data_IF_731070941387
#
_entry.id   IF_731070941387
#
_cell.length_a   1.000
_cell.length_b   1.000
_cell.length_c   1.000
_cell.angle_alpha   90.00
_cell.angle_beta   90.00
_cell.angle_gamma   90.00
#
_symmetry.space_group_name_H-M   'P 1'
#
loop_
_entity.id
_entity.type
_entity.pdbx_description
1 polymer ?
#
# COMPACT_ATOMS: atom_id res chain seq x y z
N UNK A 1 -3.96 -3.03 34.05
CA UNK A 1 -3.93 -1.71 33.61
C UNK A 1 -4.45 -1.86 32.03
N UNK A 2 -4.85 -0.95 31.15
CA UNK A 2 -5.03 -1.08 29.65
C UNK A 2 -3.88 -0.49 29.08
N UNK A 3 -3.07 -1.49 28.45
CA UNK A 3 -2.18 -0.86 27.91
C UNK A 3 -2.70 0.06 26.74
N UNK A 4 -1.91 1.16 26.17
CA UNK A 4 -2.75 2.04 25.35
C UNK A 4 -1.65 1.76 24.27
N UNK A 5 -2.68 1.38 22.96
CA UNK A 5 -1.79 1.69 21.25
C UNK A 5 -0.80 2.51 21.05
N UNK A 6 0.54 2.66 21.01
CA UNK A 6 0.82 3.47 20.35
C UNK A 6 0.77 4.58 19.03
N UNK A 7 -0.41 5.33 18.91
CA UNK A 7 -0.64 6.02 17.57
C UNK A 7 0.32 7.18 16.83
N UNK A 8 0.90 7.68 17.36
CA UNK A 8 2.07 8.51 17.27
C UNK A 8 2.95 7.31 16.47
N UNK A 9 2.97 5.97 16.92
CA UNK A 9 4.65 5.31 16.49
C UNK A 9 3.46 4.67 15.33
N UNK A 10 2.61 4.31 15.56
CA UNK A 10 1.12 3.90 14.31
C UNK A 10 1.41 4.41 13.12
N UNK A 11 1.25 6.07 13.16
CA UNK A 11 1.22 7.24 12.25
C UNK A 11 2.58 7.01 11.30
N UNK A 12 4.03 6.90 12.53
CA UNK A 12 5.44 6.58 11.82
C UNK A 12 5.07 5.71 11.15
N UNK A 13 5.21 4.02 11.52
CA UNK A 13 5.31 3.10 10.53
C UNK A 13 4.42 3.10 9.28
N UNK A 14 3.43 3.85 9.56
CA UNK A 14 2.67 3.91 8.22
C UNK A 14 3.46 4.61 7.36
N UNK A 15 4.15 5.81 7.80
CA UNK A 15 4.78 7.11 6.46
C UNK A 15 6.05 6.07 6.44
N UNK A 16 6.81 5.06 7.18
CA UNK A 16 8.13 4.79 6.43
C UNK A 16 7.73 3.61 6.04
N UNK A 17 6.90 2.87 6.12
CA UNK A 17 6.20 1.96 4.85
C UNK A 17 5.96 2.80 3.59
N UNK A 18 5.12 3.65 3.93
CA UNK A 18 5.01 4.51 2.08
C UNK A 18 6.20 4.37 1.57
N UNK A 19 7.31 5.18 2.31
CA UNK A 19 8.56 5.51 1.88
C UNK A 19 9.32 4.10 1.35
N UNK A 20 9.21 3.29 2.25
CA UNK A 20 9.81 1.85 1.56
C UNK A 20 9.00 1.43 0.25
N UNK A 21 7.65 1.67 -0.03
CA UNK A 21 6.79 1.27 -1.53
C UNK A 21 7.08 2.21 -1.91
N UNK A 22 7.44 3.18 -1.95
CA UNK A 22 8.18 4.08 -3.27
C UNK A 22 9.42 3.85 -3.58
N UNK A 23 10.42 3.49 -2.99
CA UNK A 23 11.72 3.10 -3.12
C UNK A 23 11.90 1.97 -3.94
N UNK A 24 10.90 0.85 -3.63
CA UNK A 24 10.83 0.17 -4.35
C UNK A 24 10.14 -0.06 -5.43
N UNK A 25 8.96 0.68 -5.74
CA UNK A 25 8.72 1.56 -6.88
C UNK A 25 9.63 2.40 -7.96
N UNK A 26 10.52 2.77 -7.20
CA UNK A 26 11.48 3.54 -7.85
C UNK A 26 12.68 2.92 -8.41
N UNK A 27 13.01 2.06 -7.58
CA UNK A 27 14.45 1.35 -7.82
C UNK A 27 13.60 0.31 -9.18
N UNK A 28 12.49 -0.41 -9.70
CA UNK A 28 11.90 -0.70 -10.20
C UNK A 28 11.49 -0.35 -11.79
N UNK A 29 11.20 1.31 -11.52
CA UNK A 29 11.39 2.18 -12.89
C UNK A 29 12.63 2.06 -13.49
N UNK A 30 13.35 1.86 -12.72
CA UNK A 30 15.06 2.62 -13.22
C UNK A 30 15.35 1.10 -13.82
N UNK A 31 14.88 0.11 -13.08
CA UNK A 31 15.91 -1.49 -13.91
C UNK A 31 15.10 -1.68 -14.76
N UNK A 32 13.57 -1.00 -15.33
CA UNK A 32 12.84 -1.53 -16.40
C UNK A 32 13.69 -0.42 -17.43
N UNK A 33 13.91 0.38 -17.25
CA UNK A 33 14.38 1.49 -18.48
C UNK A 33 15.49 1.12 -19.49
N UNK A 34 15.97 0.46 -19.21
CA UNK A 34 17.55 0.03 -20.26
C UNK A 34 16.56 -1.07 -20.74
N UNK A 35 15.75 -2.35 -20.46
CA UNK A 35 14.61 -3.30 -20.84
C UNK A 35 13.96 -2.70 -22.07
N UNK A 36 13.17 -1.65 -22.14
CA UNK A 36 12.37 -1.23 -22.88
C UNK A 36 13.33 -0.68 -24.26
N UNK A 37 14.51 -0.67 -24.32
CA UNK A 37 15.25 -1.21 -25.70
C UNK A 37 15.24 -2.27 -26.41
N UNK A 38 14.72 -3.14 -26.16
CA UNK A 38 14.11 -4.38 -26.75
C UNK A 38 12.62 -4.23 -27.42
N UNK A 39 12.20 -3.23 -27.17
CA UNK A 39 10.94 -3.05 -28.17
C UNK A 39 11.66 -2.11 -29.49
N UNK A 40 10.82 -3.11 -30.63
CA UNK A 40 10.84 -2.57 -31.47
C UNK A 40 9.32 -1.79 -32.29
N UNK A 41 8.89 -1.05 -32.33
CA UNK A 41 8.04 0.03 -33.02
C UNK A 41 7.68 -0.67 -34.12
N UNK A 42 8.48 -1.42 -35.18
CA UNK A 42 8.20 -1.92 -36.70
C UNK A 42 8.23 -3.65 -36.43
N UNK A 43 8.01 -3.95 -35.16
CA UNK A 43 7.82 -5.65 -35.44
C UNK A 43 7.26 -5.68 -33.86
N UNK A 44 6.34 -4.83 -32.82
CA UNK A 44 5.94 -4.93 -31.65
C UNK A 44 5.80 -6.34 -31.49
N UNK A 45 4.69 -7.18 -31.93
CA UNK A 45 4.41 -8.75 -31.80
C UNK A 45 5.65 -9.24 -31.87
N UNK A 46 6.18 -8.98 -32.43
CA UNK A 46 7.53 -10.00 -32.49
C UNK A 46 8.89 -9.57 -31.25
N UNK A 47 8.91 -8.61 -30.58
CA UNK A 47 9.57 -7.66 -29.89
C UNK A 47 9.22 -8.12 -28.38
N UNK A 48 7.70 -7.94 -28.05
CA UNK A 48 7.08 -7.60 -26.86
C UNK A 48 7.62 -9.09 -26.04
N UNK A 49 7.48 -9.99 -26.47
CA UNK A 49 7.34 -11.90 -25.68
C UNK A 49 9.03 -11.49 -24.99
N UNK A 50 9.88 -10.69 -25.45
CA UNK A 50 11.82 -10.89 -25.40
C UNK A 50 11.37 -9.72 -24.24
N UNK A 51 10.84 -8.67 -24.59
CA UNK A 51 10.48 -7.57 -23.37
C UNK A 51 9.79 -8.25 -22.09
N UNK A 52 8.75 -9.12 -22.13
CA UNK A 52 7.96 -9.56 -21.19
C UNK A 52 9.17 -10.26 -20.78
N UNK A 53 10.01 -11.26 -21.37
CA UNK A 53 10.75 -12.27 -20.26
C UNK A 53 11.72 -11.59 -19.55
N UNK A 54 12.34 -10.39 -20.15
CA UNK A 54 13.24 -9.58 -19.32
C UNK A 54 12.72 -9.16 -17.94
N UNK A 55 11.25 -8.10 -17.88
CA UNK A 55 11.06 -7.28 -17.29
C UNK A 55 10.14 -8.20 -16.19
N UNK A 56 9.64 -9.22 -16.32
CA UNK A 56 8.61 -10.34 -15.14
C UNK A 56 9.48 -10.45 -14.25
N UNK A 57 10.87 -11.26 -14.19
CA UNK A 57 11.54 -11.34 -13.18
C UNK A 57 11.62 -10.02 -12.55
N UNK A 58 11.57 -9.07 -12.52
CA UNK A 58 11.96 -7.96 -12.07
C UNK A 58 10.88 -7.12 -11.00
N UNK A 59 9.77 -7.56 -11.99
CA UNK A 59 8.57 -6.80 -11.66
C UNK A 59 8.27 -8.20 -10.18
N UNK A 60 8.88 -9.68 -10.64
CA UNK A 60 8.61 -10.78 -9.33
C UNK A 60 9.36 -10.16 -7.82
N UNK A 61 10.40 -9.85 -8.21
CA UNK A 61 11.47 -9.34 -7.11
C UNK A 61 10.96 -8.35 -6.67
N UNK A 62 10.21 -6.80 -7.15
CA UNK A 62 9.90 -6.21 -6.56
C UNK A 62 8.68 -6.42 -5.49
N UNK A 63 7.52 -7.36 -6.43
CA UNK A 63 6.45 -7.71 -5.46
C UNK A 63 6.79 -8.62 -4.21
N UNK A 64 7.52 -9.49 -4.60
CA UNK A 64 8.00 -9.81 -3.20
C UNK A 64 8.47 -9.00 -2.02
N UNK A 65 9.63 -7.94 -2.62
CA UNK A 65 10.19 -7.08 -1.83
C UNK A 65 8.92 -6.00 -0.86
N UNK A 66 7.91 -5.69 -2.00
CA UNK A 66 6.78 -5.25 -1.68
C UNK A 66 5.92 -6.55 -0.33
N UNK A 67 5.82 -7.02 -0.57
CA UNK A 67 5.09 -8.15 0.47
C UNK A 67 6.15 -8.37 1.64
N UNK A 68 7.27 -8.35 1.77
CA UNK A 68 8.01 -8.40 2.95
C UNK A 68 8.08 -7.29 3.58
N UNK A 69 8.05 -5.87 2.54
CA UNK A 69 8.15 -5.15 3.59
C UNK A 69 6.70 -5.02 4.49
N UNK A 70 5.48 -4.52 3.68
CA UNK A 70 4.57 -5.02 3.97
C UNK A 70 4.28 -6.04 5.39
N UNK A 71 4.59 -7.23 5.65
CA UNK A 71 4.70 -8.18 6.20
C UNK A 71 5.27 -7.67 7.94
N UNK A 72 6.44 -7.17 7.37
CA UNK A 72 7.50 -6.38 8.38
C UNK A 72 6.26 -5.32 9.43
N UNK A 73 5.94 -4.21 8.18
CA UNK A 73 4.83 -3.60 8.95
C UNK A 73 3.84 -3.49 9.12
N UNK A 74 2.96 -4.59 8.93
CA UNK A 74 1.82 -5.44 9.82
C UNK A 74 2.10 -5.71 11.04
N UNK A 75 3.23 -6.67 11.14
CA UNK A 75 3.66 -7.01 12.50
C UNK A 75 3.91 -5.73 13.52
N UNK A 76 4.84 -5.24 13.00
CA UNK A 76 5.33 -3.91 13.88
C UNK A 76 3.85 -2.94 14.16
N UNK A 77 2.89 -2.77 13.35
CA UNK A 77 1.89 -1.99 13.91
C UNK A 77 1.11 -2.63 14.84
N UNK A 78 0.81 -3.95 14.76
CA UNK A 78 0.50 -4.93 15.59
C UNK A 78 0.84 -5.29 16.81
N UNK A 79 1.93 -5.14 17.00
CA UNK A 79 2.58 -5.08 18.20
C UNK A 79 2.36 -3.44 19.20
N UNK A 80 2.50 -2.35 18.37
CA UNK A 80 2.26 -0.91 18.76
C UNK A 80 0.37 -0.74 18.94
N UNK A 81 0.02 -1.59 18.54
CA UNK A 81 -1.95 -1.45 18.75
C UNK A 81 -2.56 -2.15 19.77
N UNK A 82 -1.64 -3.88 19.72
CA UNK A 82 -2.17 -4.70 20.88
C UNK A 82 -1.14 -5.42 22.11
N UNK A 83 -0.61 -3.97 22.53
CA UNK A 83 0.61 -4.61 23.95
C UNK A 83 0.57 -5.67 24.24
N UNK A 84 -0.84 -6.31 24.47
CA UNK A 84 -1.05 -7.26 25.26
C UNK A 84 -0.71 -8.92 24.83
N UNK A 85 -1.33 -8.64 23.46
CA UNK A 85 -1.88 -10.12 22.53
C UNK A 85 -0.46 -10.83 22.60
N UNK A 86 -0.59 -11.72 22.23
CA UNK A 86 0.42 -13.01 21.46
C UNK A 86 1.31 -12.59 20.20
N UNK A 87 1.79 -12.93 19.76
CA UNK A 87 2.99 -12.01 18.30
C UNK A 87 1.87 -13.02 17.75
N UNK A 88 1.34 -12.63 16.57
CA UNK A 88 1.77 -13.35 14.94
C UNK A 88 2.45 -13.99 14.29
N UNK A 89 2.97 -15.27 14.34
CA UNK A 89 4.36 -16.03 13.67
C UNK A 89 3.29 -15.41 12.39
N UNK A 90 4.26 -14.83 11.42
CA UNK A 90 3.58 -14.50 10.05
C UNK A 90 5.11 -15.10 9.18
N UNK A 91 4.65 -15.77 8.26
CA UNK A 91 5.97 -16.12 6.85
C UNK A 91 5.93 -14.88 6.44
N UNK A 92 7.06 -14.89 5.85
CA UNK A 92 7.91 -13.13 4.68
C UNK A 92 8.38 -13.97 3.74
N UNK A 93 8.41 -13.23 1.98
CA UNK A 93 8.99 -14.20 1.45
C UNK A 93 10.56 -14.22 1.05
N UNK A 94 10.89 -15.24 1.03
CA UNK A 94 12.39 -15.30 0.59
C UNK A 94 13.08 -14.18 -0.48
N UNK A 95 13.54 -12.83 -0.33
CA UNK A 95 13.56 -12.05 -1.40
C UNK A 95 14.83 -11.39 -0.94
N UNK A 96 15.58 -11.13 -1.86
CA UNK A 96 16.92 -10.16 -1.60
C UNK A 96 16.36 -8.40 -0.95
N UNK A 97 16.93 -8.16 0.02
CA UNK A 97 16.47 -6.58 0.64
C UNK A 97 16.86 -5.43 -0.47
N UNK A 98 15.98 -4.50 -1.06
CA UNK A 98 16.72 -3.32 -1.95
C UNK A 98 17.78 -2.68 -0.97
N UNK A 99 18.88 -2.17 -1.57
CA UNK A 99 19.65 -1.12 -1.30
C UNK A 99 19.27 0.12 -0.15
N UNK A 100 17.68 0.45 -0.86
CA UNK A 100 16.74 1.62 -0.69
C UNK A 100 16.20 1.28 0.48
N UNK A 101 15.98 0.15 0.86
CA UNK A 101 15.13 -0.07 2.36
C UNK A 101 15.92 -0.19 3.81
N UNK A 102 15.78 0.19 4.99
CA UNK A 102 16.31 -0.10 5.84
C UNK A 102 16.53 -2.03 6.27
N UNK A 103 17.11 -2.06 6.87
CA UNK A 103 17.27 -3.34 7.96
C UNK A 103 15.95 -3.52 8.38
N UNK A 104 15.16 -2.69 9.34
CA UNK A 104 14.51 -3.24 10.44
C UNK A 104 13.15 -2.74 9.68
N UNK A 105 13.21 -1.89 8.52
CA UNK A 105 11.91 -2.39 7.30
C UNK A 105 11.85 -3.67 7.23
N UNK A 106 12.86 -4.25 6.39
CA UNK A 106 12.66 -5.52 6.05
C UNK A 106 13.10 -6.91 7.26
N UNK A 107 13.34 -6.74 8.39
CA UNK A 107 13.69 -7.75 9.38
C UNK A 107 12.34 -7.98 10.23
N UNK A 108 11.73 -9.48 10.17
CA UNK A 108 11.22 -9.63 11.61
C UNK A 108 11.85 -9.39 12.37
N UNK A 109 10.36 -8.51 13.69
CA UNK A 109 11.09 -8.79 14.93
C UNK A 109 10.93 -10.09 15.83
N UNK A 110 11.80 -10.37 16.39
CA UNK A 110 12.30 -11.60 17.40
C UNK A 110 11.07 -11.78 17.74
N UNK A 111 10.02 -12.85 17.57
CA UNK A 111 8.60 -13.48 17.75
C UNK A 111 8.98 -14.63 19.17
N UNK A 112 10.27 -15.36 18.67
CA UNK A 112 10.32 -16.50 19.57
C UNK A 112 9.57 -17.54 18.97
N UNK A 113 9.47 -19.21 19.33
CA UNK A 113 8.98 -19.81 19.09
C UNK A 113 7.21 -19.96 18.62
N UNK A 114 6.72 -20.19 17.31
CA UNK A 114 5.24 -20.24 17.00
C UNK A 114 4.90 -21.13 15.56
N UNK A 115 3.32 -20.98 15.69
CA UNK A 115 3.10 -21.67 14.61
C UNK A 115 3.10 -20.71 13.02
N UNK A 116 3.88 -20.98 12.33
CA UNK A 116 3.99 -20.01 10.99
C UNK A 116 2.51 -19.97 10.20
N UNK A 117 1.83 -18.56 9.53
CA UNK A 117 0.47 -18.32 9.12
C UNK A 117 1.62 -18.11 7.28
N UNK A 118 1.09 -18.46 6.56
CA UNK A 118 1.38 -18.07 5.45
C UNK A 118 0.26 -16.84 5.38
N UNK A 119 0.92 -15.52 4.84
CA UNK A 119 0.40 -14.25 4.29
C UNK A 119 0.15 -13.95 3.09
N UNK A 120 1.34 -14.62 2.45
CA UNK A 120 2.13 -13.79 1.09
C UNK A 120 1.01 -14.92 0.07
N UNK A 121 0.97 -13.50 -0.84
CA UNK A 121 0.39 -14.09 -1.91
C UNK A 121 1.18 -14.27 -3.19
N UNK A 122 0.85 -15.73 -3.97
CA UNK A 122 1.81 -16.07 -5.43
C UNK A 122 1.84 -15.02 -6.05
N UNK A 123 2.54 -14.71 -6.98
CA UNK A 123 3.00 -13.96 -8.27
C UNK A 123 2.15 -14.32 -9.28
N UNK A 124 1.38 -13.97 -9.61
CA UNK A 124 -0.13 -14.30 -11.08
C UNK A 124 0.61 -14.12 -12.25
N UNK A 125 2.33 -14.47 -12.87
CA UNK A 125 2.56 -14.38 -13.82
C UNK A 125 1.73 -13.89 -15.02
N UNK A 126 0.98 -14.43 -15.10
CA UNK A 126 0.22 -14.41 -16.77
C UNK A 126 -0.99 -13.20 -16.31
N UNK A 127 -0.88 -12.81 -15.45
CA UNK A 127 -1.83 -11.34 -15.18
C UNK A 127 -1.06 -10.43 -15.41
N UNK A 128 -0.14 -10.34 -14.73
CA UNK A 128 1.22 -9.29 -14.95
C UNK A 128 1.67 -9.26 -16.30
N UNK A 129 1.69 -10.38 -16.89
CA UNK A 129 2.18 -10.54 -18.04
C UNK A 129 1.07 -9.65 -19.19
N UNK A 130 -0.36 -10.12 -19.13
CA UNK A 130 -1.54 -9.48 -19.88
C UNK A 130 -1.61 -8.09 -19.55
N UNK A 131 -1.34 -7.35 -18.25
CA UNK A 131 -1.71 -6.03 -17.88
C UNK A 131 -0.61 -5.15 -18.74
N UNK A 132 0.59 -5.78 -18.48
CA UNK A 132 1.81 -5.25 -19.32
C UNK A 132 1.62 -5.18 -20.81
N UNK A 133 1.23 -6.41 -21.29
CA UNK A 133 0.78 -6.09 -22.66
C UNK A 133 0.01 -5.22 -23.24
N UNK A 134 -1.22 -5.17 -22.64
CA UNK A 134 -2.22 -4.46 -22.70
C UNK A 134 -1.59 -2.99 -22.94
N UNK A 135 -1.10 -2.47 -22.21
CA UNK A 135 -0.58 -1.14 -21.26
C UNK A 135 0.54 -0.53 -22.48
N UNK A 136 1.66 -1.52 -22.79
CA UNK A 136 2.37 -1.63 -24.22
C UNK A 136 1.85 -1.81 -25.61
N UNK A 137 1.81 -3.04 -26.23
CA UNK A 137 1.81 -3.42 -27.26
C UNK A 137 0.70 -3.12 -27.75
N UNK A 138 -1.03 -3.45 -26.88
CA UNK A 138 -2.00 -3.18 -27.36
C UNK A 138 -2.75 -1.58 -27.68
N UNK A 139 -2.17 -1.36 -26.65
CA UNK A 139 -2.42 0.11 -26.95
C UNK A 139 -1.93 1.75 -27.84
N UNK A 140 -0.51 0.56 -27.94
CA UNK A 140 0.31 1.55 -29.01
C UNK A 140 -0.24 0.89 -30.15
N UNK A 141 -0.83 -0.03 -30.29
CA UNK A 141 -1.09 -0.56 -31.70
C UNK A 141 -2.47 0.75 -31.77
N UNK A 142 -3.16 0.62 -31.41
CA UNK A 142 -4.56 1.06 -31.21
C UNK A 142 -4.42 2.47 -31.33
N UNK A 143 -3.51 3.53 -30.96
CA UNK A 143 -3.04 4.66 -31.65
C UNK A 143 -2.35 4.64 -32.92
N UNK A 144 -1.79 3.74 -33.72
CA UNK A 144 -1.83 3.87 -34.53
C UNK A 144 -2.39 4.29 -35.91
N UNK A 145 -2.37 4.83 -36.93
CA UNK A 145 -0.55 5.77 -37.15
C UNK A 145 -0.42 7.18 -36.39
N UNK A 146 0.72 7.19 -35.78
CA UNK A 146 0.94 8.66 -34.74
C UNK A 146 2.77 8.16 -35.16
N UNK A 147 3.13 9.32 -34.39
CA UNK A 147 4.22 9.49 -34.39
C UNK A 147 5.38 8.70 -33.55
N UNK A 148 6.03 7.94 -33.83
CA UNK A 148 6.69 6.74 -33.13
C UNK A 148 7.75 7.17 -31.64
N UNK A 149 8.32 7.75 -31.57
CA UNK A 149 8.80 8.63 -30.64
C UNK A 149 7.49 8.57 -29.52
N UNK A 150 6.50 9.79 -30.14
CA UNK A 150 5.37 9.87 -29.29
C UNK A 150 4.66 8.59 -28.51
N UNK A 151 4.30 7.41 -29.32
CA UNK A 151 3.49 6.26 -29.53
C UNK A 151 4.55 5.46 -28.16
N UNK A 152 6.11 5.73 -28.59
CA UNK A 152 6.83 4.82 -27.67
C UNK A 152 6.85 5.28 -26.52
N UNK A 153 7.32 6.14 -26.19
CA UNK A 153 7.04 6.85 -25.07
C UNK A 153 6.01 7.21 -24.19
N UNK A 154 4.94 7.42 -24.78
CA UNK A 154 3.48 6.82 -23.64
C UNK A 154 3.19 5.32 -24.18
N UNK A 155 3.85 4.45 -24.43
CA UNK A 155 3.72 3.04 -24.20
C UNK A 155 5.15 2.37 -22.80
N UNK A 156 6.02 3.00 -22.70
CA UNK A 156 6.99 3.44 -21.94
C UNK A 156 6.72 3.57 -20.83
N UNK A 157 5.89 5.10 -20.67
CA UNK A 157 5.39 5.42 -19.24
C UNK A 157 3.91 4.38 -18.67
N UNK A 158 2.64 3.92 -19.75
CA UNK A 158 2.28 3.58 -19.53
C UNK A 158 2.22 1.96 -18.64
N UNK A 159 3.18 1.37 -19.47
CA UNK A 159 3.69 -0.12 -19.11
C UNK A 159 4.36 -0.01 -17.71
N UNK A 160 5.42 0.42 -17.95
CA UNK A 160 6.37 1.09 -16.27
C UNK A 160 4.80 1.47 -15.00
N UNK A 161 4.22 2.28 -15.46
CA UNK A 161 3.12 2.68 -14.42
C UNK A 161 2.36 1.20 -13.89
N UNK A 162 2.28 0.29 -14.68
CA UNK A 162 1.18 -1.08 -15.12
C UNK A 162 2.40 -1.72 -13.71
N UNK A 163 3.64 -2.23 -14.63
CA UNK A 163 4.56 -2.73 -13.51
C UNK A 163 5.02 -2.14 -12.14
N UNK A 164 4.91 -0.96 -11.78
CA UNK A 164 4.93 -0.19 -10.55
C UNK A 164 3.78 -0.87 -9.86
N UNK A 165 2.39 -0.55 -10.45
CA UNK A 165 0.83 -0.80 -9.81
C UNK A 165 1.13 -2.83 -9.54
N UNK A 166 1.13 -3.21 -10.42
CA UNK A 166 1.67 -5.09 -9.76
C UNK A 166 2.45 -4.98 -9.16
N UNK A 167 3.84 -4.66 -9.04
CA UNK A 167 4.69 -4.79 -7.81
C UNK A 167 3.91 -4.44 -6.34
N UNK A 168 3.73 -3.41 -6.17
CA UNK A 168 2.84 -2.36 -5.30
C UNK A 168 1.85 -3.32 -4.97
N UNK A 169 1.27 -4.33 -5.56
CA UNK A 169 0.07 -5.38 -5.01
C UNK A 169 0.10 -6.25 -4.10
N UNK A 170 1.84 -6.55 -3.83
CA UNK A 170 2.40 -7.06 -3.11
C UNK A 170 2.35 -6.70 -1.34
N UNK A 171 2.41 -5.66 -1.05
CA UNK A 171 1.66 -4.89 0.03
C UNK A 171 0.30 -5.14 0.02
N UNK A 172 -0.64 -4.81 -0.80
CA UNK A 172 -1.62 -5.15 -0.83
C UNK A 172 -2.48 -6.31 -0.41
N UNK A 173 -1.53 -7.47 -1.16
CA UNK A 173 -2.19 -8.93 -1.08
C UNK A 173 -1.31 -8.97 0.81
N UNK A 174 -0.63 -8.81 1.17
CA UNK A 174 -0.55 -9.46 2.23
C UNK A 174 -1.15 -8.37 3.31
N UNK A 175 -1.98 -7.20 3.07
CA UNK A 175 -2.75 -6.86 4.21
C UNK A 175 -4.35 -7.47 4.15
N UNK A 176 -5.07 -7.87 2.61
CA UNK A 176 -5.20 -8.40 2.40
C UNK A 176 -5.80 -9.94 3.07
N UNK A 177 -4.37 -10.76 3.23
CA UNK A 177 -4.15 -11.42 3.69
C UNK A 177 -4.32 -11.93 5.81
N UNK A 178 -4.00 -10.64 5.82
CA UNK A 178 -3.59 -11.14 7.30
C UNK A 178 -5.24 -10.24 8.06
N UNK A 179 -6.16 -10.04 7.10
CA UNK A 179 -7.41 -9.32 7.53
C UNK A 179 -8.19 -10.76 8.13
N UNK A 180 -7.59 -11.52 6.84
CA UNK A 180 -8.43 -13.06 6.98
C UNK A 180 -8.00 -13.88 8.53
N UNK A 181 -6.81 -13.47 8.46
CA UNK A 181 -5.95 -14.47 9.47
C UNK A 181 -5.84 -14.14 10.81
N UNK A 182 -5.60 -12.37 11.12
CA UNK A 182 -5.53 -11.76 12.22
C UNK A 182 -7.16 -11.42 12.74
N UNK A 183 -7.52 -11.88 13.52
CA UNK A 183 -9.32 -11.84 14.49
C UNK A 183 -9.44 -11.15 15.29
N UNK A 184 -8.12 -10.16 15.07
CA UNK A 184 -8.15 -9.03 16.25
C UNK A 184 -8.37 -7.63 15.61
N UNK A 185 -8.07 -7.81 13.70
CA UNK A 185 -8.15 -6.65 13.14
C UNK A 185 -9.03 -6.32 13.12
N UNK A 186 -10.13 -5.17 13.30
CA UNK A 186 -11.46 -4.41 12.90
C UNK A 186 -11.57 -3.89 11.65
N UNK A 187 -10.61 -3.77 10.83
CA UNK A 187 -10.34 -2.95 9.48
C UNK A 187 -8.97 -2.63 8.94
N UNK A 188 -9.35 -2.19 7.60
CA UNK A 188 -7.87 -1.52 6.98
C UNK A 188 -8.44 -0.66 6.72
N UNK A 189 -7.29 0.94 6.61
CA UNK A 189 -7.11 2.01 6.10
C UNK A 189 -6.30 2.36 5.11
N UNK A 190 -6.63 3.23 4.19
CA UNK A 190 -5.73 3.53 2.88
C UNK A 190 -4.35 4.21 3.31
N UNK A 191 -3.40 4.18 2.93
CA UNK A 191 -2.40 4.97 3.10
C UNK A 191 -1.63 5.31 1.70
N UNK A 192 -1.94 6.96 1.44
CA UNK A 192 -1.28 7.13 0.21
C UNK A 192 0.15 7.70 0.02
N UNK A 193 0.35 7.70 -1.24
CA UNK A 193 1.98 7.58 -1.82
C UNK A 193 2.07 9.48 -1.22
N UNK A 194 3.15 9.99 -1.81
CA UNK A 194 3.80 11.17 -1.38
C UNK A 194 3.00 12.08 -2.31
N UNK A 195 2.80 11.93 -3.32
CA UNK A 195 1.73 12.52 -4.58
C UNK A 195 0.57 12.13 -4.82
N UNK A 196 -0.42 11.72 -4.17
CA UNK A 196 -1.46 11.03 -4.21
C UNK A 196 -2.47 11.67 -5.53
N UNK A 197 -3.09 10.74 -6.54
CA UNK A 197 -3.94 11.33 -7.06
C UNK A 197 -5.29 11.58 -5.99
N UNK A 198 -6.18 12.73 -6.63
CA UNK A 198 -7.28 12.94 -6.13
C UNK A 198 -8.29 11.93 -5.59
N UNK A 199 -7.93 10.65 -6.44
CA UNK A 199 -9.15 9.50 -6.07
C UNK A 199 -8.49 8.69 -5.44
N UNK A 200 -7.21 8.52 -4.65
CA UNK A 200 -6.71 7.78 -3.33
C UNK A 200 -6.61 8.40 -2.45
N UNK A 201 -6.67 9.87 -2.50
CA UNK A 201 -6.68 11.22 -1.41
C UNK A 201 -8.40 10.94 -0.95
N UNK A 202 -9.28 10.83 -1.59
CA UNK A 202 -10.67 10.76 -1.41
C UNK A 202 -10.76 9.68 -0.65
N UNK A 203 -10.59 8.41 -1.57
CA UNK A 203 -10.37 7.15 -0.61
C UNK A 203 -9.87 7.19 0.38
N UNK A 204 -8.38 7.53 0.85
CA UNK A 204 -8.17 7.81 2.09
C UNK A 204 -8.48 8.64 3.24
N UNK A 205 -9.17 9.99 2.89
CA UNK A 205 -10.56 10.73 3.66
C UNK A 205 -11.49 9.71 4.03
N UNK A 206 -12.23 8.49 3.50
CA UNK A 206 -12.98 8.01 4.34
C UNK A 206 -12.57 7.10 5.44
N UNK A 207 -11.09 7.27 6.07
CA UNK A 207 -10.43 6.24 6.83
C UNK A 207 -10.97 4.80 6.61
N UNK A 208 -10.41 4.51 8.19
CA UNK A 208 -11.02 2.60 8.23
C UNK A 208 -12.39 1.98 7.29
N UNK A 209 -12.26 0.84 6.63
CA UNK A 209 -13.21 0.16 6.57
C UNK A 209 -12.89 -0.76 6.77
N UNK A 210 -14.41 -1.19 7.88
CA UNK A 210 -14.25 -1.93 8.86
C UNK A 210 -15.28 -3.29 8.13
N UNK A 211 -14.91 -4.65 8.69
CA UNK A 211 -15.59 -5.80 8.57
C UNK A 211 -14.98 -7.16 8.25
N UNK A 212 -15.74 -7.88 8.76
CA UNK A 212 -15.25 -9.68 8.40
C UNK A 212 -14.54 -10.43 6.76
N UNK A 213 -16.02 -9.40 5.74
CA UNK A 213 -15.93 -9.71 4.70
C UNK A 213 -15.59 -8.64 3.83
N UNK A 214 -14.96 -7.78 3.84
CA UNK A 214 -14.43 -6.69 3.33
C UNK A 214 -13.76 -6.80 1.98
N UNK A 215 -13.59 -8.35 1.44
CA UNK A 215 -12.89 -8.79 0.11
C UNK A 215 -14.10 -9.96 -0.27
N UNK A 216 -14.79 -10.17 0.40
CA UNK A 216 -15.76 -11.25 -0.23
C UNK A 216 -17.00 -10.65 -1.52
N UNK A 217 -17.06 -10.60 -2.45
CA UNK A 217 -17.87 -10.27 -3.23
C UNK A 217 -19.76 -10.82 -3.08
N UNK A 218 -19.63 -11.53 -1.98
CA UNK A 218 -20.85 -12.14 -1.98
C UNK A 218 -21.76 -11.60 -1.11
N UNK A 219 -21.24 -11.64 0.08
CA UNK A 219 -21.90 -11.43 1.65
C UNK A 219 -22.39 -10.15 2.10
N UNK A 220 -22.08 -8.71 0.92
CA UNK A 220 -22.13 -7.63 1.67
C UNK A 220 -24.11 -7.25 1.57
N UNK A 221 -24.37 -7.21 3.02
CA UNK A 221 -25.50 -6.73 3.68
C UNK A 221 -25.53 -5.46 3.69
N UNK A 222 -24.23 -4.71 4.11
CA UNK A 222 -24.53 -3.59 4.77
C UNK A 222 -23.75 -2.23 4.19
N UNK A 223 -24.40 -1.87 3.51
CA UNK A 223 -24.22 -0.17 2.25
C UNK A 223 -23.50 0.67 2.66
N UNK A 224 -22.56 0.94 3.79
CA UNK A 224 -21.54 1.73 4.00
C UNK A 224 -20.10 1.70 3.70
N UNK A 225 -19.81 0.74 3.48
CA UNK A 225 -18.47 0.23 2.72
C UNK A 225 -18.65 0.25 1.27
N UNK A 226 -19.61 -1.00 0.88
CA UNK A 226 -19.61 -0.33 -0.94
C UNK A 226 -19.81 1.02 -1.40
N UNK A 227 -20.07 2.03 -0.90
CA UNK A 227 -20.17 3.25 -1.24
C UNK A 227 -18.62 3.70 -1.41
N UNK A 228 -17.55 3.63 -1.08
CA UNK A 228 -15.82 3.90 -1.80
C UNK A 228 -16.02 3.27 -2.99
N UNK A 229 -16.42 2.07 -3.27
CA UNK A 229 -16.80 1.11 -5.01
C UNK A 229 -17.39 1.37 -5.79
N UNK A 230 -18.60 1.17 -5.37
CA UNK A 230 -19.97 1.34 -6.00
C UNK A 230 -20.11 2.92 -6.71
N UNK A 231 -19.63 4.06 -6.09
CA UNK A 231 -19.87 5.40 -6.68
C UNK A 231 -18.94 5.93 -7.39
N UNK A 232 -17.99 4.74 -7.24
CA UNK A 232 -16.60 5.28 -8.72
C UNK A 232 -16.94 3.77 -9.60
N UNK A 233 -17.28 4.27 -10.30
CA UNK A 233 -17.30 4.05 -11.95
C UNK A 233 -16.04 4.39 -12.18
N UNK A 234 -15.24 2.90 -12.65
CA UNK A 234 -14.12 3.11 -13.96
C UNK A 234 -14.55 4.07 -14.97
N UNK A 235 -13.50 4.51 -15.28
CA UNK A 235 -13.62 5.20 -16.62
C UNK A 235 -14.40 4.26 -17.57
N UNK A 236 -15.41 4.40 -18.03
CA UNK A 236 -16.36 3.53 -18.79
C UNK A 236 -15.45 3.16 -20.32
N UNK A 237 -14.53 3.36 -20.61
CA UNK A 237 -13.09 3.65 -21.29
C UNK A 237 -11.85 2.48 -20.75
N UNK A 238 -12.05 2.58 -19.27
CA UNK A 238 -10.79 1.65 -18.72
C UNK A 238 -11.03 0.09 -19.22
N UNK A 239 -10.40 -1.14 -19.53
CA UNK A 239 -10.54 -2.27 -19.54
C UNK A 239 -11.52 -2.28 -18.26
N UNK A 240 -12.39 -3.35 -18.35
CA UNK A 240 -13.09 -3.66 -17.27
C UNK A 240 -12.28 -5.23 -16.74
N UNK A 241 -11.96 -4.76 -15.21
CA UNK A 241 -11.74 -6.16 -14.15
C UNK A 241 -12.42 -7.09 -15.15
N UNK A 242 -11.61 -8.27 -15.20
CA UNK A 242 -12.49 -9.48 -15.38
C UNK A 242 -13.50 -9.94 -14.46
N UNK A 243 -14.40 -10.67 -14.42
CA UNK A 243 -15.36 -10.74 -13.67
C UNK A 243 -15.20 -11.85 -12.92
N UNK A 244 -15.21 -11.38 -11.64
CA UNK A 244 -14.86 -11.95 -10.10
C UNK A 244 -13.07 -11.08 -9.89
N UNK A 245 -12.84 -10.40 -10.43
CA UNK A 245 -11.60 -9.62 -9.94
C UNK A 245 -11.88 -8.13 -9.19
N UNK A 246 -12.25 -8.09 -7.95
CA UNK A 246 -11.70 -7.31 -7.16
C UNK A 246 -10.19 -6.71 -6.66
N UNK A 247 -9.43 -5.85 -7.53
CA UNK A 247 -8.67 -5.52 -6.69
C UNK A 247 -8.62 -5.07 -5.36
N UNK A 248 -8.18 -5.01 -4.08
CA UNK A 248 -8.01 -5.06 -2.75
C UNK A 248 -8.30 -3.95 -2.46
N UNK A 249 -8.07 -2.77 -3.42
CA UNK A 249 -7.73 -1.54 -3.14
C UNK A 249 -8.10 -1.12 -5.04
N UNK A 250 -9.07 -0.58 -5.25
CA UNK A 250 -9.49 -0.19 -6.70
C UNK A 250 -8.25 0.75 -7.06
N UNK A 251 -7.24 0.55 -8.04
CA UNK A 251 -6.27 0.93 -8.30
C UNK A 251 -5.72 0.65 -9.51
N UNK A 252 -5.59 2.39 -9.90
CA UNK A 252 -5.11 2.79 -11.46
C UNK A 252 -3.40 2.22 -11.41
N UNK A 253 -3.09 2.18 -12.73
CA UNK A 253 -1.57 2.01 -13.42
C UNK A 253 -0.84 3.58 -12.54
N UNK A 254 0.50 3.27 -11.98
CA UNK A 254 1.31 4.21 -11.09
C UNK A 254 0.63 4.22 -9.61
N UNK A 255 -0.31 3.72 -9.20
CA UNK A 255 -0.67 4.02 -7.89
C UNK A 255 0.11 3.16 -7.07
N UNK A 256 0.91 4.04 -6.29
CA UNK A 256 1.70 3.14 -5.22
C UNK A 256 0.77 3.28 -3.80
N UNK A 257 -0.55 3.58 -4.05
CA UNK A 257 -1.01 4.01 -2.30
C UNK A 257 -1.05 2.17 -1.81
N UNK A 258 -0.87 2.29 -0.42
CA UNK A 258 -0.78 0.90 0.33
C UNK A 258 -2.08 0.80 1.00
N UNK A 259 -2.08 -0.27 2.03
CA UNK A 259 -2.88 -0.49 2.81
C UNK A 259 -2.69 -0.63 4.40
N UNK A 260 -2.94 0.04 5.00
CA UNK A 260 -2.99 -0.33 6.65
C UNK A 260 -3.70 -1.38 7.35
N UNK A 261 -3.26 -2.05 8.47
CA UNK A 261 -4.29 -2.79 9.71
C UNK A 261 -5.17 -1.53 10.49
N UNK A 262 -5.94 -2.07 11.06
CA UNK A 262 -6.85 -1.34 12.07
C UNK A 262 -6.94 -2.17 13.31
N UNK A 263 -6.54 -1.45 14.29
CA UNK A 263 -6.48 -2.39 15.41
C UNK A 263 -8.00 -1.81 16.35
N UNK A 264 -8.13 -0.54 16.29
CA UNK A 264 -8.62 0.17 16.73
C UNK A 264 -9.40 1.65 16.07
N UNK A 265 -10.65 2.00 16.40
CA UNK A 265 -11.04 3.08 15.80
C UNK A 265 -10.65 4.13 15.69
N UNK A 266 -9.73 4.75 16.97
CA UNK A 266 -9.03 5.90 17.15
C UNK A 266 -8.37 5.99 15.71
N UNK A 267 -7.24 4.75 15.32
CA UNK A 267 -6.54 4.31 14.21
C UNK A 267 -7.39 4.50 12.78
N UNK A 268 -8.30 5.30 12.98
CA UNK A 268 -8.98 5.24 11.62
C UNK A 268 -8.41 6.04 10.14
N UNK A 269 -8.19 7.42 10.80
CA UNK A 269 -7.41 8.31 10.33
C UNK A 269 -5.92 8.41 10.69
N UNK A 270 -4.89 8.22 9.46
CA UNK A 270 -3.68 9.02 9.43
C UNK A 270 -3.76 10.08 9.58
N UNK A 271 -2.66 10.90 9.58
CA UNK A 271 -2.58 12.39 9.51
C UNK A 271 -2.97 13.33 8.01
N UNK A 272 -2.33 12.36 6.80
CA UNK A 272 -2.97 12.57 5.54
C UNK A 272 -4.42 12.27 5.02
N UNK A 273 -5.10 11.20 5.72
CA UNK A 273 -6.26 10.85 5.66
C UNK A 273 -6.90 11.99 6.53
N UNK A 274 -6.49 12.64 7.60
CA UNK A 274 -7.40 14.12 8.31
C UNK A 274 -7.11 14.74 7.68
N UNK A 275 -6.32 15.03 7.00
CA UNK A 275 -5.78 16.72 6.04
C UNK A 275 -6.88 16.14 4.66
N UNK A 276 -6.87 14.89 3.85
CA UNK A 276 -7.83 15.24 2.59
C UNK A 276 -9.18 15.23 3.07
N UNK A 277 -9.22 14.91 4.12
CA UNK A 277 -11.01 14.62 4.68
C UNK A 277 -11.39 16.39 5.13
N UNK A 278 -10.63 17.22 5.14
CA UNK A 278 -10.69 18.48 5.79
C UNK A 278 -10.64 19.10 4.32
N UNK A 279 -10.31 18.92 3.42
CA UNK A 279 -9.84 19.51 2.50
C UNK A 279 -11.45 19.24 1.37
N UNK A 280 -12.04 17.94 1.14
CA UNK A 280 -13.16 17.35 1.00
C UNK A 280 -14.39 17.68 1.35
N UNK A 281 -14.35 18.15 2.84
CA UNK A 281 -15.25 18.79 3.89
C UNK A 281 -15.55 20.17 3.15
N UNK A 282 -14.34 20.83 3.15
CA UNK A 282 -14.30 21.87 2.32
C UNK A 282 -14.90 22.38 1.38
N UNK A 283 -14.55 21.24 0.44
CA UNK A 283 -15.44 21.47 -0.65
C UNK A 283 -16.34 21.11 -1.02
N UNK A 284 -16.84 20.22 -0.51
CA UNK A 284 -18.74 20.07 -0.06
C UNK A 284 -19.19 20.53 0.07
N UNK A 285 -18.61 21.81 1.61
CA UNK A 285 -19.32 22.83 2.32
C UNK A 285 -19.58 23.98 1.62
N UNK A 286 -18.89 24.08 0.55
CA UNK A 286 -18.69 25.49 -0.27
C UNK A 286 -19.75 25.44 -1.46
N UNK A 287 -19.89 24.29 -2.04
CA UNK A 287 -20.56 23.35 -3.15
C UNK A 287 -21.76 22.45 -2.89
N UNK A 288 -22.77 22.84 -1.59
CA UNK A 288 -23.58 21.86 -1.53
C UNK A 288 -24.60 21.40 -2.89
N UNK A 289 -25.09 22.03 -3.34
CA UNK A 289 -26.18 21.69 -5.12
C UNK A 289 -25.01 21.25 -5.96
N UNK A 290 -23.80 21.02 -5.76
CA UNK A 290 -23.00 20.54 -6.88
C UNK A 290 -23.32 18.93 -7.14
N UNK A 291 -23.01 19.18 -8.63
CA UNK A 291 -23.12 17.37 -8.79
C UNK A 291 -21.68 16.66 -8.54
N UNK A 292 -22.11 14.91 -7.66
CA UNK A 292 -21.10 14.22 -7.20
C UNK A 292 -19.68 14.40 -8.01
N UNK A 293 -19.66 13.97 -9.18
CA UNK A 293 -18.90 14.15 -10.20
C UNK A 293 -17.96 15.75 -10.40
N UNK A 294 -18.68 17.02 -10.00
CA UNK A 294 -18.67 18.34 -9.91
C UNK A 294 -17.77 18.59 -9.12
N UNK A 295 -18.01 17.84 -7.42
CA UNK A 295 -17.72 17.73 -6.16
C UNK A 295 -16.35 17.26 -6.57
N UNK A 296 -16.01 16.44 -6.60
CA UNK A 296 -14.89 15.63 -7.63
C UNK A 296 -13.77 16.13 -8.08
N UNK A 297 -14.29 16.92 -9.03
CA UNK A 297 -13.38 17.67 -10.00
C UNK A 297 -12.83 19.21 -9.37
N UNK A 298 -13.95 19.26 -8.25
CA UNK A 298 -13.51 20.95 -7.62
C UNK A 298 -12.18 20.23 -6.11
N UNK A 299 -12.60 18.93 -6.00
CA UNK A 299 -11.44 18.57 -4.48
C UNK A 299 -10.31 18.02 -5.37
N UNK A 300 -9.84 17.39 -7.09
CA UNK A 300 -8.69 17.63 -7.86
C UNK A 300 -8.16 18.41 -7.75
N UNK A 301 -8.82 19.68 -7.96
CA UNK A 301 -8.36 21.49 -8.02
C UNK A 301 -7.74 21.81 -6.67
N UNK A 302 -8.65 21.52 -5.90
CA UNK A 302 -8.18 21.83 -4.37
C UNK A 302 -6.99 21.44 -4.03
N UNK A 303 -7.05 20.00 -4.31
CA UNK A 303 -5.44 19.36 -4.07
C UNK A 303 -4.48 19.05 -5.01
N UNK A 304 -4.84 19.66 -5.95
CA UNK A 304 -3.38 19.94 -6.73
C UNK A 304 -2.67 21.45 -5.92
N UNK A 305 -3.91 22.36 -5.48
CA UNK A 305 -3.12 23.83 -5.16
C UNK A 305 -3.07 23.64 -3.78
N UNK A 306 -2.87 22.16 -3.02
CA UNK A 306 -2.87 22.29 -1.49
C UNK A 306 -2.66 20.70 -1.46
N UNK A 307 -1.24 20.69 -2.03
CA UNK A 307 -0.42 19.34 -1.61
C UNK A 307 -0.60 19.22 0.01
N UNK A 308 -0.44 17.47 0.40
CA UNK A 308 0.12 17.38 1.50
C UNK A 308 1.43 17.20 1.78
N UNK A 309 2.43 17.87 2.45
CA UNK A 309 3.64 18.03 2.60
C UNK A 309 4.25 17.19 4.00
N UNK A 310 3.45 16.27 4.85
CA UNK A 310 3.68 15.61 5.34
C UNK A 310 3.79 16.24 6.82
N UNK A 311 3.54 15.33 7.72
CA UNK A 311 4.14 16.52 9.32
C UNK A 311 5.89 15.93 9.41
N UNK A 312 6.19 16.96 10.64
CA UNK A 312 7.17 16.65 10.88
C UNK A 312 7.44 15.91 11.75
N UNK A 313 8.04 15.11 12.27
CA UNK A 313 8.58 13.87 12.96
C UNK A 313 8.80 14.14 14.29
N UNK A 314 8.16 14.14 15.42
CA UNK A 314 8.74 14.27 16.69
C UNK A 314 9.58 13.01 17.18
N UNK A 315 10.79 12.62 16.75
CA UNK A 315 11.28 11.45 17.17
C UNK A 315 11.62 11.65 18.29
N UNK A 316 11.83 12.14 19.55
CA UNK A 316 11.43 12.35 20.70
C UNK A 316 10.20 11.84 21.77
N UNK A 317 9.48 12.13 20.71
CA UNK A 317 8.13 11.66 21.37
C UNK A 317 8.04 9.80 21.16
N UNK A 318 8.51 10.20 19.88
CA UNK A 318 8.48 8.25 19.70
C UNK A 318 9.12 7.56 20.25
N UNK A 319 10.34 8.33 21.01
CA UNK A 319 11.19 7.68 21.62
C UNK A 319 10.42 7.26 23.28
N UNK A 320 9.65 8.30 23.39
CA UNK A 320 9.18 8.15 24.70
C UNK A 320 8.11 7.49 24.65
N UNK A 321 7.39 7.58 23.88
CA UNK A 321 6.19 6.34 23.65
C UNK A 321 6.46 4.88 23.65
N UNK A 322 7.70 4.63 22.83
CA UNK A 322 8.62 3.60 22.98
C UNK A 322 9.06 2.81 24.71
N UNK A 323 9.72 3.93 25.00
CA UNK A 323 10.33 3.96 26.80
C UNK A 323 9.28 3.52 27.63
N UNK A 324 8.04 4.43 27.54
CA UNK A 324 6.66 3.61 28.35
C UNK A 324 6.17 2.67 28.12
N UNK A 325 6.13 2.43 27.06
CA UNK A 325 5.83 1.14 26.44
C UNK A 325 6.61 0.19 27.28
N UNK A 326 7.86 -0.05 26.86
CA UNK A 326 8.58 -1.11 27.50
C UNK A 326 8.24 -1.51 29.45
N UNK A 327 8.49 0.06 29.88
CA UNK A 327 8.47 -0.18 31.57
C UNK A 327 6.76 -0.30 31.85
N UNK A 328 5.56 -0.12 31.49
CA UNK A 328 4.75 -0.30 31.39
C UNK A 328 4.46 -2.15 31.05
N UNK A 329 5.19 -2.82 29.82
CA UNK A 329 5.39 -4.19 29.71
C UNK A 329 5.82 -5.04 31.10
N UNK A 330 6.71 -4.16 31.72
CA UNK A 330 7.48 -4.99 32.71
C UNK A 330 7.06 -4.72 34.35
N UNK A 331 6.21 -3.53 33.98
CA UNK A 331 5.00 -3.61 35.34
C UNK A 331 4.11 -4.11 35.57
N UNK A 332 3.17 -4.99 34.16
CA UNK A 332 2.63 -5.48 33.77
C UNK A 332 3.16 -7.07 33.90
N UNK A 333 4.50 -7.87 34.57
CA UNK A 333 4.73 -8.86 35.03
C UNK A 333 5.35 -9.37 33.60
N UNK A 334 5.68 -9.04 32.25
CA UNK A 334 5.80 -9.25 31.51
C UNK A 334 7.49 -9.56 31.30
N UNK A 335 8.12 -10.60 31.07
CA UNK A 335 9.46 -11.24 31.48
C UNK A 335 10.65 -10.21 30.49
N UNK A 336 11.48 -9.53 30.63
CA UNK A 336 12.41 -9.01 29.71
C UNK A 336 12.81 -9.70 28.52
N UNK A 337 12.50 -11.00 28.33
CA UNK A 337 13.03 -11.40 27.00
C UNK A 337 11.54 -11.99 26.03
N UNK A 338 10.50 -11.92 27.09
CA UNK A 338 9.11 -11.77 25.96
C UNK A 338 9.29 -11.38 25.02
N UNK A 339 8.28 -11.26 23.86
CA UNK A 339 8.74 -10.71 22.22
C UNK A 339 8.01 -9.57 22.42
N UNK A 340 7.20 -8.87 23.24
CA UNK A 340 6.24 -7.64 23.51
C UNK A 340 7.99 -6.97 23.63
N UNK A 341 8.48 -7.00 25.28
CA UNK A 341 9.46 -6.06 25.75
C UNK A 341 10.43 -6.21 24.93
N UNK A 342 11.04 -7.20 23.96
CA UNK A 342 12.30 -7.52 23.07
C UNK A 342 11.58 -6.51 21.69
N UNK A 343 10.70 -6.70 21.37
CA UNK A 343 10.35 -5.45 20.13
C UNK A 343 10.28 -3.92 20.62
N UNK A 344 9.67 -3.53 21.53
CA UNK A 344 10.13 -2.39 22.55
C UNK A 344 11.05 -1.90 22.38
N UNK A 345 11.93 -2.64 23.10
CA UNK A 345 13.58 -2.40 23.39
C UNK A 345 14.39 -2.18 21.87
N UNK A 346 13.97 -3.28 20.72
CA UNK A 346 14.73 -3.30 19.26
C UNK A 346 14.01 -1.92 18.50
N UNK A 347 12.48 -1.62 18.64
CA UNK A 347 11.92 -0.52 18.23
C UNK A 347 12.80 1.17 18.72
N UNK A 348 13.51 0.89 20.14
CA UNK A 348 13.30 2.21 20.84
C UNK A 348 15.02 2.92 20.59
N UNK A 349 16.00 1.21 20.15
CA UNK A 349 17.32 1.13 19.71
C UNK A 349 17.14 2.27 18.46
N UNK A 350 16.46 2.14 17.52
CA UNK A 350 16.43 2.70 16.16
C UNK A 350 16.65 4.31 16.56
N UNK A 351 15.92 5.16 17.26
CA UNK A 351 15.77 6.09 17.72
C UNK A 351 17.55 6.76 18.71
N UNK A 352 17.79 5.74 19.31
CA UNK A 352 19.29 6.19 20.02
C UNK A 352 19.97 6.46 19.27
N UNK A 353 19.93 7.79 18.79
CA UNK A 353 21.62 8.36 18.46
C UNK A 353 22.19 8.66 19.24
#
# INVERSE_FOLDING_TARGET
MALRPLEAYVAYLAARHEQDQEAIAASLAVDLYPLWTMVDFQSLDKTMPMWLAGVLPRIKTAYLQSQRVAAVFTQNVRFASLPLDEPLHIAVPNVEKPLSISTNAFAMPDLGLGLLRDITAPFETQRVATSLTVEANYKTKKAMPGLEDELMDNALVRSSGAAVKEAINGSRDVVKNITRIDQKLIGYARVTDSNPCHFCALLASRGAVYEEDSFSPENDTRKEGRKSDADFTPNKNAPDLPEGFSDVAKVHNNCKCTLRPVYAKSQSLDEAARYYRKGWKNVYNANPKMSSTGQVNEFRKWLKNNPYEGSQLDIYKLEQELRDRENSLLQAGFHPNSPQVKWAIAQRNNFAA
#
